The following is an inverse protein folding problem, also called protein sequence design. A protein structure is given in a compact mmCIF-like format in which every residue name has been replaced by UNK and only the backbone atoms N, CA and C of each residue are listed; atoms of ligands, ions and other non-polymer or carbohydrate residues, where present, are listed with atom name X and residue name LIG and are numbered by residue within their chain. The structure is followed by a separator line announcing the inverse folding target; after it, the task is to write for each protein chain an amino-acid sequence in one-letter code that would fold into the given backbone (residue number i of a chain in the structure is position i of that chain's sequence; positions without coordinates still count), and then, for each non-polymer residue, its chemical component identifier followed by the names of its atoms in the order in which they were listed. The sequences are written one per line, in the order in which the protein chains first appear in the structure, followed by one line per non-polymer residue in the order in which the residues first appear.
data_IF_057480586897
#
_entry.id   IF_057480586897
#
_cell.length_a   1.000
_cell.length_b   1.000
_cell.length_c   1.000
_cell.angle_alpha   90.00
_cell.angle_beta   90.00
_cell.angle_gamma   90.00
#
_symmetry.space_group_name_H-M   'P 1'
#
loop_
_entity.id
_entity.type
_entity.pdbx_description
1 polymer ?
#
# COMPACT_ATOMS: atom_id res chain seq x y z
N UNK A 1 6.08 -20.75 4.61
CA UNK A 1 5.19 -20.79 3.29
C UNK A 1 4.24 -19.41 3.67
N UNK A 2 4.26 -18.17 3.44
CA UNK A 2 3.69 -17.00 3.44
C UNK A 2 2.73 -17.21 2.11
N UNK A 3 3.18 -17.69 0.93
CA UNK A 3 1.84 -17.99 -0.15
C UNK A 3 0.51 -18.98 0.40
N UNK A 4 0.79 -19.16 1.84
CA UNK A 4 -0.06 -20.15 2.20
C UNK A 4 -1.50 -19.31 3.05
N UNK A 5 -1.51 -18.30 3.14
CA UNK A 5 -2.42 -17.80 3.99
C UNK A 5 -3.81 -18.20 3.51
N UNK A 6 -4.27 -19.22 4.51
CA UNK A 6 -5.48 -20.05 4.24
C UNK A 6 -6.41 -19.31 4.09
N UNK A 7 -6.68 -18.23 4.41
CA UNK A 7 -7.77 -16.81 4.79
C UNK A 7 -7.46 -15.88 4.21
N UNK A 8 -8.59 -15.05 3.26
CA UNK A 8 -7.96 -13.81 2.30
C UNK A 8 -7.59 -12.82 3.60
N UNK A 9 -6.84 -11.97 4.01
CA UNK A 9 -6.50 -10.72 4.96
C UNK A 9 -6.71 -9.52 4.02
N UNK A 10 -7.58 -8.79 4.48
CA UNK A 10 -7.87 -7.31 4.39
C UNK A 10 -7.62 -6.38 4.75
N UNK A 11 -7.48 -5.06 4.29
CA UNK A 11 -6.28 -3.96 4.77
C UNK A 11 -8.01 -3.44 5.38
N UNK A 12 -7.88 -2.95 6.63
CA UNK A 12 -9.17 -2.26 7.48
C UNK A 12 -8.62 -0.69 7.15
N UNK A 13 -7.70 -0.43 7.32
CA UNK A 13 -6.72 0.96 7.94
C UNK A 13 -5.42 1.46 7.19
N UNK A 14 -5.45 2.39 6.19
CA UNK A 14 -3.79 2.28 6.07
C UNK A 14 -3.22 3.61 6.44
N UNK A 15 -2.53 3.89 6.79
CA UNK A 15 -1.71 5.32 7.56
C UNK A 15 -0.49 5.36 8.26
N UNK A 16 0.62 6.38 7.99
CA UNK A 16 1.68 6.35 9.07
C UNK A 16 0.98 7.01 10.47
N UNK A 17 -0.06 6.69 10.61
CA UNK A 17 -0.91 7.16 12.28
C UNK A 17 -1.32 6.18 13.02
N UNK A 18 -1.40 5.28 12.64
CA UNK A 18 -1.93 3.98 13.46
C UNK A 18 -0.81 3.13 14.74
N UNK A 19 -1.51 3.53 15.54
CA UNK A 19 -1.22 3.33 16.90
C UNK A 19 -0.43 1.75 16.76
N UNK A 20 1.01 1.95 17.24
CA UNK A 20 2.27 0.60 17.26
C UNK A 20 1.28 -0.90 17.71
N UNK A 21 0.32 -0.86 18.52
CA UNK A 21 -0.50 -1.79 19.31
C UNK A 21 -1.62 -2.57 18.06
N UNK A 22 -1.90 -1.52 17.15
CA UNK A 22 -2.87 -2.07 15.64
C UNK A 22 -1.86 -1.94 14.41
N UNK A 23 -0.58 -2.09 14.51
CA UNK A 23 -0.07 -2.03 12.91
C UNK A 23 0.34 -3.94 13.01
N UNK A 24 -0.40 -4.20 11.98
CA UNK A 24 -0.61 -5.53 11.41
C UNK A 24 0.71 -5.54 10.80
N UNK A 25 1.42 -4.91 9.48
CA UNK A 25 1.87 -4.72 8.61
C UNK A 25 2.51 -3.79 8.03
N UNK A 26 3.21 -3.45 6.81
CA UNK A 26 3.81 -2.82 6.29
C UNK A 26 3.41 -2.44 4.46
N UNK A 27 3.32 -1.45 4.37
CA UNK A 27 3.12 -0.98 2.56
C UNK A 27 4.16 -0.99 2.11
N UNK A 28 4.48 -1.84 1.66
CA UNK A 28 6.12 -2.06 0.65
C UNK A 28 5.99 -1.85 -0.58
N UNK A 29 4.80 -0.57 -1.15
CA UNK A 29 4.89 -0.06 -2.53
C UNK A 29 4.13 -1.10 -3.28
N UNK A 30 3.77 -2.13 -3.45
CA UNK A 30 3.48 -2.80 -4.05
C UNK A 30 2.09 -2.94 -4.42
N UNK A 31 1.29 -2.85 -5.49
CA UNK A 31 -0.18 -2.53 -5.62
C UNK A 31 -0.70 -3.61 -6.87
N UNK A 32 -1.49 -5.12 -6.86
CA UNK A 32 -1.76 -5.79 -8.08
C UNK A 32 -3.03 -5.54 -8.43
N UNK A 33 -3.31 -5.29 -9.43
CA UNK A 33 -5.19 -4.27 -9.98
C UNK A 33 -5.37 -5.73 -10.77
N UNK A 34 -6.45 -5.53 -10.82
CA UNK A 34 -7.90 -6.00 -11.88
C UNK A 34 -8.31 -5.28 -12.98
N UNK A 35 -8.81 -5.26 -13.95
CA UNK A 35 -9.53 -4.42 -14.66
C UNK A 35 -10.19 -3.24 -13.84
N UNK A 36 -11.19 -4.37 -13.24
CA UNK A 36 -12.24 -2.56 -12.52
C UNK A 36 -11.28 -1.89 -10.85
N UNK A 37 -10.39 -2.50 -10.85
CA UNK A 37 -9.37 -2.07 -10.03
C UNK A 37 -8.76 -1.12 -10.10
N UNK A 38 -8.15 -0.98 -11.59
CA UNK A 38 -7.78 -0.18 -12.08
C UNK A 38 -8.52 1.37 -12.53
N UNK A 39 -9.79 0.76 -13.06
CA UNK A 39 -10.43 1.65 -13.03
C UNK A 39 -10.91 2.51 -11.99
N UNK A 40 -10.93 1.86 -10.63
CA UNK A 40 -10.94 2.41 -9.59
C UNK A 40 -9.93 3.53 -9.16
N UNK A 41 -9.40 3.15 -9.70
CA UNK A 41 -7.94 3.75 -8.98
C UNK A 41 -8.18 5.10 -10.10
N UNK A 42 -8.08 4.80 -10.97
CA UNK A 42 -8.37 5.87 -12.21
C UNK A 42 -9.01 6.93 -12.02
N UNK A 43 -10.85 6.69 -11.54
CA UNK A 43 -11.91 7.55 -11.06
C UNK A 43 -11.25 8.05 -10.14
N UNK A 44 -10.74 7.72 -9.00
CA UNK A 44 -10.26 8.24 -7.76
C UNK A 44 -9.48 9.32 -7.73
N UNK A 45 -8.41 8.91 -8.80
CA UNK A 45 -7.11 9.78 -9.50
C UNK A 45 -8.01 11.30 -9.69
N UNK A 46 -8.51 11.04 -10.69
CA UNK A 46 -9.37 11.75 -11.04
C UNK A 46 -10.03 12.66 -10.50
N UNK A 47 -10.82 12.52 -9.14
CA UNK A 47 -11.67 12.73 -8.29
C UNK A 47 -10.58 13.72 -7.07
N UNK A 48 -9.72 13.28 -6.95
CA UNK A 48 -8.28 13.95 -6.05
C UNK A 48 -7.81 15.11 -7.43
N UNK A 49 -7.77 15.24 -8.53
CA UNK A 49 -7.41 16.02 -9.30
C UNK A 49 -8.34 16.89 -9.46
N UNK A 50 -9.71 16.69 -9.61
CA UNK A 50 -10.91 18.13 -9.69
C UNK A 50 -10.83 18.54 -7.85
N UNK A 51 -10.61 18.02 -7.07
CA UNK A 51 -10.97 18.20 -5.71
C UNK A 51 -9.05 19.47 -5.45
N UNK A 52 -8.34 19.20 -6.20
CA UNK A 52 -7.37 19.59 -6.15
C UNK A 52 -6.04 18.97 -4.99
N UNK A 53 -6.23 18.02 -4.48
CA UNK A 53 -5.96 17.51 -3.77
C UNK A 53 -4.60 16.53 -3.92
N UNK A 54 -5.05 15.72 -5.44
CA UNK A 54 -3.82 14.90 -5.99
C UNK A 54 -2.44 15.48 -5.98
N UNK A 55 -2.12 16.46 -5.91
CA UNK A 55 -0.41 16.88 -6.14
C UNK A 55 0.37 16.60 -5.16
N UNK A 56 -0.54 16.66 -3.61
CA UNK A 56 0.14 16.45 -2.43
C UNK A 56 -0.43 15.14 -2.05
N UNK A 57 -1.07 14.09 -2.63
CA UNK A 57 -1.69 13.00 -2.03
C UNK A 57 -0.14 12.00 -2.00
N UNK A 58 -0.05 10.88 -1.11
CA UNK A 58 0.67 9.58 -0.91
C UNK A 58 0.05 8.66 -2.15
N UNK A 59 0.20 7.30 -2.23
CA UNK A 59 -0.55 5.97 -2.07
C UNK A 59 -1.62 5.85 -1.09
N UNK A 60 -1.26 5.86 -0.08
CA UNK A 60 -1.83 5.49 1.26
C UNK A 60 -2.56 6.57 1.72
N UNK A 61 -3.09 7.73 0.67
CA UNK A 61 -4.13 8.63 0.90
C UNK A 61 -5.10 8.27 -0.39
N UNK A 62 -4.65 7.56 -1.55
CA UNK A 62 -5.49 7.03 -2.51
C UNK A 62 -6.06 5.90 -1.90
N UNK A 63 -5.55 4.79 -1.20
CA UNK A 63 -5.88 3.42 -0.97
C UNK A 63 -7.07 3.69 0.19
N UNK A 64 -6.59 4.83 0.86
CA UNK A 64 -7.03 5.23 2.26
C UNK A 64 -8.91 5.38 1.67
N UNK A 65 -9.01 6.40 0.33
CA UNK A 65 -9.93 7.05 -0.05
C UNK A 65 -10.96 5.88 -0.58
N UNK A 66 -10.47 4.82 -1.62
CA UNK A 66 -10.68 3.77 -1.53
C UNK A 66 -11.32 2.60 -0.94
N UNK A 67 -11.25 2.79 0.77
CA UNK A 67 -11.33 1.70 1.48
C UNK A 67 -12.64 2.78 2.08
N UNK A 68 -12.36 4.23 2.24
CA UNK A 68 -13.98 4.83 2.67
C UNK A 68 -14.85 4.57 1.52
N UNK A 69 -14.43 4.64 0.18
CA UNK A 69 -15.74 4.39 -0.52
C UNK A 69 -16.44 2.97 -0.72
N UNK A 70 -15.93 2.00 0.45
CA UNK A 70 -16.19 0.64 0.25
C UNK A 70 -15.44 -0.62 -0.37
N UNK A 71 -14.72 0.25 -1.32
CA UNK A 71 -13.77 -0.87 -1.91
C UNK A 71 -12.75 -2.14 -1.26
N UNK A 72 -12.96 -3.08 -1.03
CA UNK A 72 -11.94 -3.96 -0.36
C UNK A 72 -10.40 -4.18 -1.14
N UNK A 73 -9.72 -4.14 -0.34
CA UNK A 73 -8.11 -4.31 -0.25
C UNK A 73 -7.83 -5.99 -0.29
N UNK A 74 -7.34 -6.53 -0.83
CA UNK A 74 -6.65 -7.65 0.12
C UNK A 74 -5.49 -7.94 0.46
N UNK A 75 -4.91 -8.19 1.09
CA UNK A 75 -3.95 -8.47 1.51
C UNK A 75 -2.87 -10.02 0.93
N UNK A 76 -1.46 -9.58 0.60
CA UNK A 76 -0.86 -10.54 0.75
C UNK A 76 0.34 -10.42 1.56
N UNK A 77 0.58 -10.83 2.54
CA UNK A 77 1.74 -10.61 3.20
C UNK A 77 3.46 -11.37 2.15
N UNK A 78 4.16 -10.54 2.37
CA UNK A 78 5.32 -11.34 1.70
C UNK A 78 6.82 -10.80 3.52
N UNK A 79 7.07 -12.11 3.53
CA UNK A 79 8.14 -12.05 4.58
C UNK A 79 9.45 -12.04 4.05
N UNK A 80 10.32 -11.18 4.52
CA UNK A 80 11.81 -11.15 4.56
C UNK A 80 12.02 -10.56 2.48
N UNK A 81 13.23 -10.71 2.55
CA UNK A 81 13.70 -10.47 0.62
C UNK A 81 13.02 -9.54 0.26
N UNK A 82 13.02 -8.55 0.94
CA UNK A 82 12.53 -7.15 0.28
C UNK A 82 13.30 -6.03 1.29
N UNK A 83 13.60 -4.55 0.77
CA UNK A 83 14.45 -3.76 1.24
C UNK A 83 13.90 -2.54 0.47
N UNK A 84 13.26 -1.14 1.58
CA UNK A 84 13.26 -0.07 0.78
C UNK A 84 14.63 0.52 0.85
N UNK A 85 14.84 1.74 -0.33
CA UNK A 85 15.81 2.30 -0.37
C UNK A 85 15.45 3.64 -1.17
N UNK A 86 15.63 4.57 0.22
CA UNK A 86 15.26 6.08 0.40
C UNK A 86 16.60 6.37 -0.16
N UNK A 87 17.71 6.75 0.63
CA UNK A 87 18.96 7.36 0.42
C UNK A 87 19.95 6.48 0.18
N UNK A 88 21.49 7.07 0.28
CA UNK A 88 22.42 6.65 0.04
C UNK A 88 22.94 5.56 1.03
N UNK A 89 22.63 6.20 2.36
CA UNK A 89 22.65 4.72 3.23
C UNK A 89 22.19 3.17 3.04
N UNK A 90 20.82 3.57 2.94
CA UNK A 90 20.30 2.67 2.50
C UNK A 90 20.64 1.67 1.47
N UNK A 91 21.48 2.36 0.46
CA UNK A 91 21.91 1.64 -0.88
C UNK A 91 22.83 0.73 -0.56
N UNK A 92 23.81 1.63 0.59
CA UNK A 92 25.09 0.80 1.21
C UNK A 92 24.45 -0.31 1.87
N UNK A 93 23.51 -0.42 2.76
CA UNK A 93 23.21 -1.52 3.39
C UNK A 93 22.72 -3.01 2.12
N UNK A 94 21.65 -1.94 0.76
CA UNK A 94 21.00 -2.80 0.28
C UNK A 94 22.45 -4.04 -0.66
N UNK A 95 23.82 -3.03 -1.06
CA UNK A 95 24.71 -4.31 -1.32
C UNK A 95 25.18 -5.53 -0.30
N UNK A 96 24.85 -5.37 0.76
CA UNK A 96 24.62 -6.66 1.70
C UNK A 96 23.34 -7.18 2.01
N UNK A 97 22.60 -6.79 1.37
CA UNK A 97 21.05 -7.96 1.21
C UNK A 97 21.75 -9.10 0.46
N UNK A 98 21.18 -10.74 1.29
CA UNK A 98 21.66 -11.86 1.01
C UNK A 98 20.21 -12.67 1.23
#
# INVERSE_FOLDING_TARGET
DYLLEIDPAWVEKISNKIPAADIHGEWIGLVRTNPRGSDLIRAEIAAMEEEGSLRNASLLDLLSRLLKAGHKIGVLYVAGNWLDVDDAFDLAEARNFT
#
